data_IF_343064145619
#
_entry.id   IF_343064145619
#
_cell.length_a   1.000
_cell.length_b   1.000
_cell.length_c   1.000
_cell.angle_alpha   90.00
_cell.angle_beta   90.00
_cell.angle_gamma   90.00
#
_symmetry.space_group_name_H-M   'P 1'
#
loop_
_entity.id
_entity.type
_entity.pdbx_description
1 polymer ?
#
# COMPACT_ATOMS: atom_id res chain seq x y z
N UNK A 1 -22.96 -10.35 6.12
CA UNK A 1 -22.77 -9.08 5.47
C UNK A 1 -21.40 -8.81 4.57
N UNK A 2 -21.37 -8.33 3.38
CA UNK A 2 -20.32 -8.19 2.94
C UNK A 2 -20.07 -6.63 2.65
N UNK A 3 -18.71 -6.60 2.90
CA UNK A 3 -18.39 -4.96 3.00
C UNK A 3 -16.94 -4.73 2.10
N UNK A 4 -17.02 -3.98 1.73
CA UNK A 4 -15.57 -2.81 1.07
C UNK A 4 -15.50 -1.70 1.63
N UNK A 5 -14.45 -0.99 2.76
CA UNK A 5 -14.28 -0.02 2.89
C UNK A 5 -13.22 0.63 2.42
N UNK A 6 -13.19 1.59 1.99
CA UNK A 6 -12.22 2.31 1.40
C UNK A 6 -12.33 4.31 1.86
N UNK A 7 -10.67 4.62 2.01
CA UNK A 7 -10.70 5.83 2.70
C UNK A 7 -9.72 6.59 1.80
N UNK A 8 -9.90 7.60 1.54
CA UNK A 8 -9.00 8.24 0.46
C UNK A 8 -8.49 10.34 1.44
N UNK A 9 -7.42 10.38 1.70
CA UNK A 9 -7.32 11.57 2.42
C UNK A 9 -6.54 12.23 0.45
N UNK A 10 -7.35 13.33 0.79
CA UNK A 10 -6.97 14.87 -0.22
C UNK A 10 -6.41 15.57 0.27
N UNK A 11 -5.38 15.80 -0.63
CA UNK A 11 -3.98 17.20 -0.26
C UNK A 11 -4.50 18.09 -1.26
N UNK A 12 -3.63 19.42 -0.60
CA UNK A 12 -3.40 20.15 -1.67
C UNK A 12 -2.67 19.91 -3.18
N UNK A 13 -1.47 18.67 -2.95
CA UNK A 13 -0.56 18.61 -3.95
C UNK A 13 -0.50 18.26 -5.46
N UNK A 14 -0.42 18.84 -6.31
CA UNK A 14 -0.36 18.86 -7.46
C UNK A 14 0.11 17.77 -8.00
N UNK A 15 -0.25 17.23 -8.60
CA UNK A 15 0.26 16.34 -9.28
C UNK A 15 1.48 15.86 -9.72
N UNK A 16 1.90 16.86 -10.74
CA UNK A 16 3.20 17.17 -11.18
C UNK A 16 4.36 17.80 -10.20
N UNK A 17 4.06 18.17 -9.27
CA UNK A 17 5.03 18.43 -7.98
C UNK A 17 5.33 16.92 -7.21
N UNK A 18 4.29 15.70 -7.16
CA UNK A 18 4.24 15.43 -6.19
C UNK A 18 5.06 14.03 -6.54
N UNK A 19 5.79 13.41 -5.46
CA UNK A 19 6.68 12.31 -5.99
C UNK A 19 6.37 11.30 -4.68
N UNK A 20 5.70 10.00 -5.19
CA UNK A 20 5.85 8.82 -4.59
C UNK A 20 6.31 7.51 -3.72
N UNK A 21 5.87 7.43 -2.79
CA UNK A 21 6.91 6.24 -1.91
C UNK A 21 5.81 4.82 -1.53
N UNK A 22 5.74 3.71 -2.40
CA UNK A 22 4.72 2.50 -2.24
C UNK A 22 6.44 1.25 -2.08
N UNK A 23 6.66 1.14 -0.83
CA UNK A 23 7.94 0.40 -0.76
C UNK A 23 7.83 -0.71 -1.45
N UNK A 24 8.93 -1.21 -2.15
CA UNK A 24 8.84 -2.40 -3.42
C UNK A 24 7.97 -2.23 -4.71
N UNK A 25 7.18 -1.20 -5.04
CA UNK A 25 6.47 -1.12 -5.84
C UNK A 25 6.82 0.59 -6.53
N UNK A 26 6.76 0.91 -5.75
CA UNK A 26 6.53 2.83 -6.63
C UNK A 26 7.71 3.42 -5.77
N UNK A 27 8.56 4.07 -6.60
CA UNK A 27 9.60 5.00 -5.96
C UNK A 27 9.50 6.64 -7.01
N UNK A 28 9.18 7.72 -6.32
CA UNK A 28 9.13 8.86 -7.43
C UNK A 28 7.90 9.00 -8.20
N UNK A 29 8.09 8.75 -9.48
CA UNK A 29 6.85 8.60 -10.12
C UNK A 29 7.16 7.90 -11.26
N UNK A 30 8.05 6.86 -11.08
CA UNK A 30 7.88 5.31 -11.58
C UNK A 30 8.28 5.45 -13.00
N UNK A 31 9.01 6.23 -13.66
CA UNK A 31 9.00 6.83 -15.08
C UNK A 31 9.62 5.75 -15.81
N UNK A 32 10.22 4.80 -15.29
CA UNK A 32 11.54 3.67 -15.86
C UNK A 32 10.70 2.46 -15.79
N UNK A 33 9.46 2.01 -15.34
CA UNK A 33 8.58 1.51 -15.80
C UNK A 33 8.71 0.66 -17.03
N UNK A 34 8.51 -0.98 -17.14
CA UNK A 34 7.69 -1.09 -18.35
C UNK A 34 6.58 -0.66 -18.84
N UNK A 35 6.19 -0.81 -19.82
CA UNK A 35 4.41 -0.33 -20.50
C UNK A 35 3.66 -1.16 -20.06
N UNK A 36 3.59 -2.19 -19.72
CA UNK A 36 2.79 -3.00 -18.47
C UNK A 36 2.34 -2.96 -17.18
N UNK A 37 3.53 -2.11 -16.66
CA UNK A 37 3.69 -2.22 -15.27
C UNK A 37 3.31 -0.76 -14.38
N UNK A 38 2.86 -0.78 -13.48
CA UNK A 38 2.40 0.48 -12.61
C UNK A 38 3.73 1.64 -13.52
N UNK A 39 3.17 3.08 -13.82
CA UNK A 39 3.84 4.42 -13.93
C UNK A 39 3.21 5.65 -14.11
N UNK A 40 3.19 6.28 -13.74
CA UNK A 40 2.32 7.71 -13.73
C UNK A 40 2.12 7.97 -15.18
N UNK A 41 2.53 7.38 -15.88
CA UNK A 41 1.49 7.53 -17.32
C UNK A 41 0.75 6.91 -17.62
N UNK A 42 0.30 5.56 -17.11
CA UNK A 42 0.09 4.29 -17.44
C UNK A 42 -1.39 4.64 -16.72
N UNK A 43 -2.10 5.07 -15.44
CA UNK A 43 -2.81 5.39 -15.00
C UNK A 43 -2.71 6.59 -13.30
N UNK A 44 -3.82 7.44 -13.44
CA UNK A 44 -3.86 8.02 -12.22
C UNK A 44 -4.08 7.71 -11.06
N UNK A 45 -4.69 6.51 -10.83
CA UNK A 45 -4.97 6.03 -9.36
C UNK A 45 -4.12 4.66 -9.29
N UNK A 46 -3.32 4.11 -8.06
CA UNK A 46 -2.84 2.47 -8.25
C UNK A 46 -2.75 2.24 -6.69
N UNK A 47 -3.39 0.98 -6.49
CA UNK A 47 -3.77 0.57 -5.22
C UNK A 47 -3.21 -0.96 -5.29
N UNK A 48 -2.46 -1.48 -4.34
CA UNK A 48 -1.96 -2.38 -4.04
C UNK A 48 -2.45 -2.94 -3.01
N UNK A 49 -2.05 -4.26 -2.66
CA UNK A 49 -2.27 -5.20 -1.14
C UNK A 49 -1.30 -5.14 -0.52
N UNK A 50 -1.37 -4.40 0.72
CA UNK A 50 -0.79 -4.09 1.56
C UNK A 50 0.67 -5.41 2.28
N UNK A 51 0.32 -6.51 2.09
CA UNK A 51 1.23 -7.71 1.92
C UNK A 51 2.16 -7.82 1.04
N UNK A 52 1.74 -7.19 -0.14
CA UNK A 52 2.95 -6.98 -1.17
C UNK A 52 4.26 -5.93 -1.17
N UNK A 53 3.74 -5.44 -0.35
CA UNK A 53 4.53 -4.17 0.07
C UNK A 53 5.98 -4.39 0.62
N UNK A 54 7.03 -3.59 0.74
CA UNK A 54 7.90 -4.14 1.47
C UNK A 54 7.62 -3.47 3.15
N UNK A 55 7.39 -2.59 3.26
CA UNK A 55 6.69 -2.07 4.34
C UNK A 55 5.31 -1.66 4.02
N UNK A 56 4.01 -1.56 5.14
CA UNK A 56 2.71 -1.69 4.38
C UNK A 56 2.16 -0.06 4.93
N UNK A 57 3.11 0.79 3.80
CA UNK A 57 3.13 2.78 4.32
C UNK A 57 2.35 3.13 2.56
N UNK A 58 2.23 4.02 2.25
CA UNK A 58 2.03 4.91 1.25
C UNK A 58 2.17 6.31 1.30
N UNK A 59 3.25 6.72 1.25
CA UNK A 59 3.68 8.15 1.43
C UNK A 59 3.54 9.06 -0.33
N UNK A 60 3.55 10.06 0.05
CA UNK A 60 3.78 11.62 -1.14
C UNK A 60 4.48 12.51 -0.86
N UNK A 61 5.25 12.72 -1.25
CA UNK A 61 6.13 14.09 -1.19
C UNK A 61 5.78 15.01 -1.91
N UNK A 62 5.44 16.97 -1.62
CA UNK A 62 5.16 17.58 -3.03
C UNK A 62 6.47 18.28 -2.62
N UNK A 63 7.47 18.33 -3.83
CA UNK A 63 8.40 19.11 -4.04
C UNK A 63 8.02 20.86 -4.07
N UNK A 64 7.26 21.14 -4.42
CA UNK A 64 7.22 22.29 -3.95
C UNK A 64 7.09 23.14 -3.44
N UNK A 65 6.33 22.22 -1.81
CA UNK A 65 5.93 23.14 -0.59
C UNK A 65 7.23 22.17 0.23
N UNK A 66 7.74 21.04 0.27
CA UNK A 66 8.53 19.94 0.93
C UNK A 66 7.75 19.22 1.67
N UNK A 67 7.00 19.90 1.66
CA UNK A 67 5.84 18.73 2.50
C UNK A 67 5.56 17.38 2.40
N UNK A 68 4.98 16.69 3.31
CA UNK A 68 5.01 15.22 3.17
C UNK A 68 3.38 14.48 3.91
N UNK A 69 3.23 13.73 3.44
CA UNK A 69 2.28 12.72 3.80
C UNK A 69 2.64 11.51 3.70
N UNK A 70 1.96 10.66 4.58
CA UNK A 70 2.18 9.18 4.77
C UNK A 70 1.10 8.57 5.47
N UNK A 71 0.66 7.69 5.28
CA UNK A 71 -0.45 6.39 5.79
C UNK A 71 0.61 5.31 5.94
N UNK A 72 0.49 4.84 7.19
CA UNK A 72 1.46 3.56 7.62
C UNK A 72 0.45 2.69 8.65
N UNK A 73 0.29 1.12 8.01
CA UNK A 73 -0.35 0.43 8.81
C UNK A 73 -0.49 0.07 10.40
N UNK A 74 -1.23 0.52 11.00
CA UNK A 74 -0.96 0.35 12.85
C UNK A 74 -0.62 -1.41 13.28
N UNK A 75 -1.62 -1.98 12.55
CA UNK A 75 -1.51 -3.62 13.21
C UNK A 75 -0.87 -4.18 12.18
N UNK A 76 -0.08 -5.44 12.70
CA UNK A 76 0.18 -6.76 12.13
C UNK A 76 -0.61 -7.69 11.26
N UNK A 77 -0.78 -7.89 10.03
CA UNK A 77 -1.50 -8.41 8.81
C UNK A 77 -1.58 -9.73 9.54
N UNK A 78 -3.02 -10.07 9.15
CA UNK A 78 -3.52 -11.65 9.56
C UNK A 78 -3.45 -12.14 7.35
N UNK A 79 -2.54 -13.15 7.12
CA UNK A 79 -3.26 -14.09 6.23
C UNK A 79 -4.35 -14.33 6.19
N UNK A 80 -4.86 -14.62 4.90
CA UNK A 80 -5.91 -15.32 4.56
C UNK A 80 -5.30 -16.98 4.19
N UNK A 81 -6.65 -17.62 4.90
CA UNK A 81 -6.80 -18.75 4.25
C UNK A 81 -7.88 -19.16 3.64
N UNK A 82 -8.30 -19.02 2.75
CA UNK A 82 -9.34 -19.56 1.83
C UNK A 82 -10.03 -18.18 1.27
N UNK A 83 -9.98 -18.17 -0.27
CA UNK A 83 -10.92 -17.58 -0.92
C UNK A 83 -11.71 -18.27 -2.03
N UNK A 84 -13.09 -17.45 -2.16
CA UNK A 84 -14.13 -17.75 -3.09
C UNK A 84 -14.17 -16.85 -4.35
N UNK A 85 -14.04 -17.22 -5.40
CA UNK A 85 -13.89 -16.64 -6.61
C UNK A 85 -14.78 -16.55 -7.43
N UNK A 86 -15.41 -15.26 -7.71
CA UNK A 86 -16.60 -15.63 -8.88
C UNK A 86 -15.98 -14.60 -9.82
N UNK A 87 -16.64 -14.86 -10.77
CA UNK A 87 -16.42 -13.60 -12.12
C UNK A 87 -15.97 -12.33 -11.61
N UNK A 88 -14.80 -11.54 -11.82
CA UNK A 88 -14.77 -9.92 -11.57
C UNK A 88 -15.23 -10.20 -9.87
N UNK A 89 -15.26 -11.05 -8.76
CA UNK A 89 -15.27 -11.00 -6.98
C UNK A 89 -14.65 -11.99 -6.60
N UNK A 90 -14.13 -11.21 -5.75
CA UNK A 90 -13.17 -12.26 -4.89
C UNK A 90 -14.48 -11.73 -3.21
N UNK A 91 -14.55 -13.17 -2.51
CA UNK A 91 -15.00 -13.03 -1.37
C UNK A 91 -14.10 -13.61 -0.37
N UNK A 92 -13.62 -12.65 0.87
CA UNK A 92 -12.33 -13.51 1.04
C UNK A 92 -12.88 -14.34 2.59
N UNK A 93 -12.63 -15.15 2.73
CA UNK A 93 -12.85 -16.42 3.69
C UNK A 93 -12.49 -16.03 4.72
N UNK A 94 -12.59 -16.40 6.64
CA UNK A 94 -11.92 -16.46 7.96
C UNK A 94 -11.32 -14.65 7.95
N UNK A 95 -10.55 -14.76 8.51
CA UNK A 95 -10.13 -13.53 10.29
C UNK A 95 -8.74 -12.99 8.85
N UNK A 96 -9.05 -12.72 7.76
CA UNK A 96 -8.19 -12.06 7.31
C UNK A 96 -8.03 -10.80 7.69
N UNK A 97 -6.57 -9.72 7.83
CA UNK A 97 -6.90 -8.45 8.25
C UNK A 97 -6.01 -7.58 6.52
N UNK A 98 -5.42 -8.34 5.77
CA UNK A 98 -4.90 -7.63 4.45
C UNK A 98 -6.06 -6.42 3.80
N UNK A 99 -5.23 -5.17 4.00
CA UNK A 99 -5.97 -4.14 3.34
C UNK A 99 -4.83 -3.77 2.44
N UNK A 100 -5.55 -2.63 1.63
CA UNK A 100 -4.45 -2.22 0.80
C UNK A 100 -4.34 -0.72 0.82
N UNK A 101 -3.27 -0.38 0.30
CA UNK A 101 -2.52 1.22 0.25
C UNK A 101 -2.33 1.51 -1.37
N UNK A 102 -2.22 3.07 -1.26
CA UNK A 102 -2.21 3.65 -2.98
C UNK A 102 -2.01 5.20 -3.16
N UNK A 103 -2.58 5.21 -3.95
CA UNK A 103 -3.06 7.10 -4.37
C UNK A 103 -4.09 6.88 -5.25
N UNK A 104 -4.65 8.62 -5.35
CA UNK A 104 -5.09 8.72 -6.61
C UNK A 104 -4.80 10.21 -6.99
N UNK A 105 -4.89 10.31 -8.43
CA UNK A 105 -4.58 11.41 -8.76
C UNK A 105 -5.78 12.08 -9.79
N UNK A 106 -6.47 12.29 -9.31
CA UNK A 106 -8.05 13.10 -9.69
C UNK A 106 -7.78 14.05 -10.02
N UNK A 107 -8.59 14.96 -10.82
CA UNK A 107 -8.51 16.36 -11.08
C UNK A 107 -7.26 17.30 -10.94
N UNK A 108 -5.82 16.86 -11.05
CA UNK A 108 -4.76 17.38 -10.69
C UNK A 108 -4.37 17.63 -9.40
N UNK A 109 -4.63 16.92 -8.66
CA UNK A 109 -4.40 16.34 -7.44
C UNK A 109 -4.04 14.90 -6.16
N UNK A 110 -3.61 14.91 -5.70
CA UNK A 110 -3.36 13.76 -5.25
C UNK A 110 -3.96 13.38 -3.99
N UNK A 111 -4.40 12.03 -3.71
CA UNK A 111 -5.58 11.45 -2.26
C UNK A 111 -4.58 10.50 -2.37
N UNK A 112 -4.23 10.13 -0.91
CA UNK A 112 -3.29 9.03 -0.61
C UNK A 112 -4.66 7.95 0.02
N UNK A 113 -4.74 6.48 -0.75
CA UNK A 113 -5.72 5.79 -0.59
C UNK A 113 -5.62 4.45 0.42
N UNK A 114 -6.39 4.36 1.00
CA UNK A 114 -5.93 3.04 1.90
C UNK A 114 -7.59 2.04 2.20
N UNK A 115 -7.47 0.78 2.50
CA UNK A 115 -8.91 0.96 2.98
C UNK A 115 -8.82 -0.99 3.06
N UNK A 116 -9.82 -1.89 3.80
CA UNK A 116 -10.57 -3.14 3.84
C UNK A 116 -11.64 -3.25 2.90
N UNK A 117 -11.61 -5.38 2.27
CA UNK A 117 -10.85 -5.72 2.39
C UNK A 117 -9.48 -5.15 1.14
N UNK A 118 -8.54 -5.83 0.92
CA UNK A 118 -7.37 -5.75 -0.29
C UNK A 118 -7.99 -5.66 -1.36
N UNK A 119 -7.36 -4.30 -2.28
CA UNK A 119 -7.78 -4.15 -3.69
C UNK A 119 -6.97 -3.87 -4.74
N UNK A 120 -6.39 -4.23 -5.96
CA UNK A 120 -5.60 -3.91 -6.89
C UNK A 120 -5.88 -3.57 -8.05
N UNK A 121 -5.70 -2.31 -8.26
CA UNK A 121 -6.22 -1.51 -9.23
C UNK A 121 -4.91 -0.64 -10.13
N UNK A 122 -4.98 0.17 -11.07
CA UNK A 122 -6.05 -0.70 -12.33
C UNK A 122 -5.81 -1.94 -12.57
N UNK A 123 -4.76 -2.50 -12.18
CA UNK A 123 -4.47 -4.20 -12.62
C UNK A 123 -4.39 -4.83 -11.22
N UNK A 124 -4.51 -5.74 -11.61
CA UNK A 124 -3.95 -6.97 -10.19
C UNK A 124 -2.79 -7.91 -10.97
N UNK A 125 -1.76 -8.08 -9.82
CA UNK A 125 -0.97 -9.11 -9.90
C UNK A 125 -1.15 -10.78 -9.28
N UNK A 126 -0.86 -11.50 -10.46
CA UNK A 126 -1.05 -12.98 -10.18
C UNK A 126 -0.11 -13.52 -9.87
N UNK A 127 1.04 -13.32 -10.49
CA UNK A 127 2.67 -13.88 -10.60
C UNK A 127 3.34 -12.60 -11.51
N UNK A 128 4.72 -13.59 -11.11
CA UNK A 128 5.80 -12.52 -12.11
C UNK A 128 5.44 -12.23 -13.58
N UNK A 129 5.40 -10.97 -13.92
CA UNK A 129 5.01 -10.21 -14.67
C UNK A 129 3.76 -10.65 -15.44
N UNK A 130 2.97 -11.30 -14.60
CA UNK A 130 1.30 -11.52 -15.22
C UNK A 130 0.29 -10.62 -14.65
N UNK A 131 -0.11 -9.61 -15.23
CA UNK A 131 -1.56 -8.66 -15.10
C UNK A 131 -2.42 -9.11 -15.10
N UNK A 132 -3.52 -8.65 -14.42
CA UNK A 132 -4.59 -9.12 -14.69
C UNK A 132 -5.61 -7.83 -14.34
N UNK A 133 -7.17 -7.77 -15.33
CA UNK A 133 -8.16 -7.11 -14.49
C UNK A 133 -8.10 -7.02 -13.57
N UNK A 134 -8.64 -5.96 -12.73
CA UNK A 134 -8.85 -6.13 -11.11
C UNK A 134 -10.36 -6.68 -10.76
N UNK A 135 -10.50 -7.13 -9.89
CA UNK A 135 -11.54 -7.83 -9.54
C UNK A 135 -11.98 -6.71 -8.02
N UNK A 136 -12.95 -6.87 -7.60
CA UNK A 136 -14.00 -6.31 -6.32
C UNK A 136 -13.84 -7.25 -5.45
N UNK A 137 -13.23 -7.47 -4.23
CA UNK A 137 -12.94 -7.90 -2.88
C UNK A 137 -14.03 -7.47 -2.17
N UNK A 138 -14.34 -8.09 -1.24
CA UNK A 138 -15.57 -8.46 -0.48
C UNK A 138 -14.88 -9.13 0.89
N UNK A 139 -15.04 -8.44 2.04
CA UNK A 139 -15.15 -9.77 3.52
C UNK A 139 -16.35 -9.78 3.76
N UNK A 140 -16.36 -10.85 4.50
CA UNK A 140 -17.33 -11.19 5.54
C UNK A 140 -17.68 -10.92 6.94
N UNK A 141 -18.79 -10.63 7.13
CA UNK A 141 -18.84 -10.30 8.58
C UNK A 141 -20.70 -11.03 8.98
N UNK A 142 -20.31 -12.14 9.81
CA UNK A 142 -21.55 -12.63 11.00
C UNK A 142 -22.25 -11.59 11.79
N UNK A 143 -23.21 -11.91 12.22
CA UNK A 143 -23.68 -11.50 13.09
C UNK A 143 -23.13 -11.36 14.85
N UNK A 144 -22.37 -9.76 14.86
CA UNK A 144 -21.51 -9.81 16.20
C UNK A 144 -20.30 -9.85 16.06
N UNK A 145 -20.08 -10.11 15.00
CA UNK A 145 -18.34 -10.27 14.57
C UNK A 145 -17.86 -8.53 14.12
N UNK A 146 -16.27 -8.49 14.71
CA UNK A 146 -16.24 -6.95 14.42
C UNK A 146 -15.10 -7.09 14.14
N UNK A 147 -14.76 -6.51 13.26
CA UNK A 147 -13.16 -6.28 12.87
C UNK A 147 -12.58 -4.62 13.29
N UNK A 148 -11.37 -4.55 13.57
CA UNK A 148 -11.15 -3.69 13.74
C UNK A 148 -9.28 -3.26 13.04
N UNK A 149 -9.78 -1.89 12.38
CA UNK A 149 -8.46 -2.03 11.55
C UNK A 149 -7.77 -0.32 12.07
N UNK A 150 -6.41 0.22 12.15
CA UNK A 150 -5.84 1.37 12.27
C UNK A 150 -4.88 1.69 11.07
N UNK A 151 -4.86 3.08 11.36
CA UNK A 151 -3.65 3.26 10.37
C UNK A 151 -2.75 4.54 11.04
N UNK A 152 -1.97 5.23 11.07
CA UNK A 152 -1.29 6.30 11.36
C UNK A 152 -1.43 7.30 10.09
N UNK A 153 -1.52 8.53 10.32
CA UNK A 153 -1.40 9.30 9.37
C UNK A 153 -0.90 10.06 9.69
N UNK A 154 1.09 10.70 9.02
CA UNK A 154 1.77 11.68 9.34
C UNK A 154 2.08 12.61 8.50
N UNK A 155 1.89 13.73 8.72
CA UNK A 155 2.61 14.63 8.26
C UNK A 155 3.55 15.41 8.39
N UNK A 156 4.72 15.72 7.84
CA UNK A 156 6.16 16.35 8.07
C UNK A 156 6.28 17.15 6.51
N UNK A 157 7.80 17.11 7.04
CA UNK A 157 8.57 18.15 5.76
C UNK A 157 9.97 17.32 5.17
N UNK A 158 9.89 17.55 4.53
CA UNK A 158 11.56 16.94 3.94
C UNK A 158 12.10 17.83 3.29
N UNK A 159 13.62 18.29 3.05
CA UNK A 159 14.14 19.41 2.28
C UNK A 159 14.31 18.65 0.54
N UNK A 160 14.03 17.30 0.43
CA UNK A 160 14.03 16.69 -0.91
C UNK A 160 13.51 15.23 -0.88
N UNK A 161 13.32 14.86 -2.13
CA UNK A 161 12.46 13.24 -1.97
C UNK A 161 13.31 12.31 -1.31
N UNK A 162 14.56 12.47 -1.48
CA UNK A 162 15.61 11.02 -0.58
C UNK A 162 15.32 11.02 1.00
N UNK A 163 15.29 12.35 1.93
CA UNK A 163 15.20 12.67 3.16
C UNK A 163 13.81 12.76 3.44
N UNK A 164 12.53 12.82 2.21
CA UNK A 164 10.93 11.98 2.42
C UNK A 164 10.98 10.57 3.06
N UNK A 165 11.78 9.58 2.14
CA UNK A 165 11.95 8.34 2.40
C UNK A 165 12.70 8.00 3.39
N UNK A 166 14.18 8.66 3.29
CA UNK A 166 14.78 8.23 4.65
C UNK A 166 13.88 8.16 5.80
N UNK A 167 13.00 9.28 6.41
CA UNK A 167 12.69 9.85 7.31
C UNK A 167 11.30 8.95 7.86
N UNK A 168 10.37 8.53 6.48
CA UNK A 168 9.31 7.73 6.48
C UNK A 168 9.42 7.01 7.46
N UNK A 169 11.17 5.90 6.19
CA UNK A 169 11.06 4.38 6.30
C UNK A 169 11.70 4.70 7.90
N UNK A 170 12.31 5.44 8.69
CA UNK A 170 12.90 5.77 10.57
C UNK A 170 11.26 5.56 10.98
N UNK A 171 10.14 6.59 10.74
CA UNK A 171 9.59 6.16 10.89
C UNK A 171 8.46 5.03 11.47
N UNK A 172 8.44 4.37 10.50
CA UNK A 172 7.79 3.20 10.01
C UNK A 172 8.68 2.27 10.53
N UNK A 173 10.16 2.11 10.74
CA UNK A 173 10.58 0.71 11.45
C UNK A 173 10.61 1.80 13.04
N UNK A 174 10.52 2.26 13.44
CA UNK A 174 10.30 3.08 14.71
C UNK A 174 8.66 2.12 15.44
N UNK A 175 8.00 2.29 14.42
CA UNK A 175 6.43 2.01 14.76
C UNK A 175 5.94 0.50 14.64
N UNK A 176 6.74 -0.19 13.73
CA UNK A 176 6.61 -1.54 13.67
C UNK A 176 7.37 -2.02 14.44
N UNK A 177 8.67 -1.54 14.96
CA UNK A 177 10.12 -2.47 15.89
C UNK A 177 10.03 -3.49 15.48
N UNK A 178 10.57 -3.85 14.07
CA UNK A 178 10.42 -5.31 13.89
C UNK A 178 11.18 -6.27 14.83
N UNK A 179 10.81 -7.19 15.39
CA UNK A 179 11.45 -8.15 16.52
C UNK A 179 13.17 -9.32 15.47
N UNK A 180 13.98 -9.38 15.88
CA UNK A 180 14.63 -10.65 14.75
C UNK A 180 13.95 -11.77 15.03
N UNK A 181 13.55 -12.59 13.84
CA UNK A 181 13.41 -13.68 14.09
C UNK A 181 14.34 -14.79 14.33
N UNK A 182 14.42 -15.57 14.90
CA UNK A 182 15.65 -16.71 15.50
C UNK A 182 15.60 -17.43 14.01
N UNK A 183 16.43 -17.46 13.71
CA UNK A 183 17.16 -18.30 12.40
C UNK A 183 17.75 -19.53 13.07
N UNK A 184 17.62 -20.82 12.52
CA UNK A 184 18.08 -21.95 12.94
C UNK A 184 19.79 -21.60 12.79
N UNK A 185 19.69 -21.04 11.64
CA UNK A 185 21.37 -20.38 10.76
C UNK A 185 21.82 -18.98 10.82
N UNK A 186 22.86 -18.51 11.73
CA UNK A 186 23.35 -17.14 11.29
C UNK A 186 23.51 -16.95 10.11
N UNK A 187 23.42 -15.64 9.96
CA UNK A 187 24.09 -15.12 8.94
C UNK A 187 25.45 -15.54 8.27
N UNK A 188 26.16 -15.76 8.76
CA UNK A 188 28.22 -15.82 9.23
C UNK A 188 27.28 -17.29 8.46
N UNK A 189 27.27 -18.55 9.48
CA UNK A 189 26.34 -19.79 8.85
C UNK A 189 26.42 -20.03 7.81
N UNK A 190 25.22 -19.05 7.44
CA UNK A 190 24.76 -19.15 6.16
C UNK A 190 25.61 -18.82 4.81
N UNK A 191 27.01 -18.31 5.16
CA UNK A 191 27.89 -17.74 4.25
C UNK A 191 28.87 -18.71 4.16
N UNK A 192 29.61 -19.79 4.49
CA UNK A 192 30.03 -21.22 5.07
C UNK A 192 29.50 -21.91 4.13
#
# INVERSE_FOLDING_TARGET
VYYNLGVSIPTDYATDDSEFDLPGFWYHKNLRSPREAPSFHTSKSWNFREDRLSSPLTGVYDSRSGSTLTVLRNEQMRAEALTTHQEGEIILGGATTIGYMGFDNENGRVSLTFGYPWVETPKRYIRKLTLVNPATTFACLEPGEKVTLSWYIRESKAKDYGHCVADTWSYCMDRINPQPINTLYSSEQMKA
#
